data_IF_804445927375
#
_entry.id   IF_804445927375
#
_cell.length_a   1.000
_cell.length_b   1.000
_cell.length_c   1.000
_cell.angle_alpha   90.00
_cell.angle_beta   90.00
_cell.angle_gamma   90.00
#
_symmetry.space_group_name_H-M   'P 1'
#
loop_
_entity.id
_entity.type
_entity.pdbx_description
1 polymer ?
#
# COMPACT_ATOMS: atom_id res chain seq x y z
N UNK A 1 -9.38 26.16 9.87
CA UNK A 1 -8.10 25.59 10.19
C UNK A 1 -8.15 24.22 10.86
N UNK A 2 -8.77 23.35 11.03
CA UNK A 2 -9.22 22.28 11.87
C UNK A 2 -7.99 21.35 12.29
N UNK A 3 -6.99 21.45 12.96
CA UNK A 3 -5.86 20.77 13.45
C UNK A 3 -6.31 18.72 13.62
N UNK A 4 -5.87 18.26 12.93
CA UNK A 4 -5.86 16.63 12.77
C UNK A 4 -5.15 16.81 13.61
N UNK A 5 -6.07 15.38 14.87
CA UNK A 5 -4.83 14.87 16.12
C UNK A 5 -4.77 13.32 15.61
N UNK A 6 -3.43 13.39 15.55
CA UNK A 6 -2.76 11.81 15.29
C UNK A 6 -2.73 11.38 16.41
N UNK A 7 -3.81 10.26 16.97
CA UNK A 7 -3.15 9.50 18.27
C UNK A 7 -2.62 8.65 17.96
N UNK A 8 -1.06 8.52 18.07
CA UNK A 8 0.21 7.28 18.18
C UNK A 8 -0.26 6.28 19.29
N UNK A 9 -0.74 5.55 19.48
CA UNK A 9 -0.52 4.56 20.38
C UNK A 9 0.66 3.59 20.57
N UNK A 10 1.53 4.04 21.22
CA UNK A 10 2.80 2.87 21.16
C UNK A 10 2.98 2.13 22.70
N UNK A 11 2.31 0.97 22.41
CA UNK A 11 3.01 -0.29 23.64
C UNK A 11 4.23 -0.73 23.83
N UNK A 12 5.14 -0.36 24.11
CA UNK A 12 6.23 -0.92 24.61
C UNK A 12 5.91 -2.40 25.02
N UNK A 13 6.59 -3.17 24.94
CA UNK A 13 7.65 -4.21 25.60
C UNK A 13 8.38 -4.91 25.07
N UNK A 14 8.86 -4.86 26.27
CA UNK A 14 10.56 -5.88 26.40
C UNK A 14 10.57 -6.82 26.51
N UNK A 15 11.16 -7.81 25.69
CA UNK A 15 12.43 -9.14 25.94
C UNK A 15 12.97 -10.12 25.32
N UNK A 16 14.27 -10.12 25.26
CA UNK A 16 14.95 -11.09 24.96
C UNK A 16 15.71 -10.97 23.60
N UNK A 17 17.13 -10.97 24.37
CA UNK A 17 18.38 -11.59 23.29
C UNK A 17 18.50 -13.29 22.81
N UNK A 18 18.42 -13.44 21.91
CA UNK A 18 18.49 -14.83 21.57
C UNK A 18 18.98 -14.72 19.84
N UNK A 19 20.32 -15.18 19.99
CA UNK A 19 21.19 -15.13 18.66
C UNK A 19 20.57 -16.61 18.21
N UNK A 20 19.96 -16.53 16.93
CA UNK A 20 19.87 -17.39 15.54
C UNK A 20 19.41 -16.83 14.25
N UNK A 21 20.20 -16.67 13.49
CA UNK A 21 19.92 -16.53 12.09
C UNK A 21 18.51 -16.84 11.33
N UNK A 22 17.33 -16.66 11.88
CA UNK A 22 15.81 -16.31 11.80
C UNK A 22 16.48 -15.78 10.58
N UNK A 23 15.90 -15.47 9.39
CA UNK A 23 15.97 -14.15 8.64
C UNK A 23 14.50 -13.39 9.15
N UNK A 24 15.28 -12.18 9.71
CA UNK A 24 14.39 -11.73 10.56
C UNK A 24 12.99 -10.93 9.29
N UNK A 25 11.69 -11.86 9.89
CA UNK A 25 10.39 -11.48 9.15
C UNK A 25 9.37 -10.65 9.97
N UNK A 26 9.55 -9.51 9.31
CA UNK A 26 9.15 -8.16 10.19
C UNK A 26 7.78 -7.60 9.31
N UNK A 27 6.63 -7.84 9.78
CA UNK A 27 5.44 -7.38 8.89
C UNK A 27 5.40 -5.67 9.58
N UNK A 28 4.53 -5.02 8.59
CA UNK A 28 4.50 -3.70 9.28
C UNK A 28 2.90 -3.12 7.99
N UNK A 29 1.72 -2.55 9.37
CA UNK A 29 0.82 -2.04 8.47
C UNK A 29 1.02 -0.58 8.62
N UNK A 30 0.37 0.11 7.82
CA UNK A 30 -0.13 1.33 7.54
C UNK A 30 -1.62 1.49 7.49
N UNK A 31 -2.21 2.45 7.84
CA UNK A 31 -4.00 3.02 7.19
C UNK A 31 -3.92 4.32 7.32
N UNK A 32 -4.07 4.79 6.08
CA UNK A 32 -4.61 6.21 5.57
C UNK A 32 -5.91 6.26 5.82
N UNK A 33 -6.68 7.16 6.29
CA UNK A 33 -7.85 7.60 6.00
C UNK A 33 -8.33 8.81 4.75
N UNK A 34 -8.78 8.86 4.02
CA UNK A 34 -9.01 9.84 2.89
C UNK A 34 -10.20 10.41 3.50
N UNK A 35 -10.19 11.90 2.65
CA UNK A 35 -11.20 12.76 2.78
C UNK A 35 -13.00 12.12 2.57
N UNK A 36 -13.13 11.17 2.37
CA UNK A 36 -14.47 10.74 1.65
C UNK A 36 -14.53 9.79 3.08
N UNK A 37 -13.40 9.28 3.79
CA UNK A 37 -13.54 8.45 4.81
C UNK A 37 -13.19 7.29 4.21
N UNK A 38 -12.88 6.63 3.55
CA UNK A 38 -12.22 5.58 3.03
C UNK A 38 -11.27 5.30 3.27
N UNK A 39 -10.88 4.05 3.69
CA UNK A 39 -9.37 3.79 4.51
C UNK A 39 -8.63 2.64 3.39
N UNK A 40 -7.45 3.03 2.73
CA UNK A 40 -6.48 2.37 2.54
C UNK A 40 -5.46 2.04 3.45
N UNK A 41 -5.16 0.19 3.24
CA UNK A 41 -4.43 0.06 3.79
C UNK A 41 -3.57 -0.60 3.46
N UNK A 42 -2.37 -0.68 3.73
CA UNK A 42 -1.00 -1.06 3.25
C UNK A 42 -0.19 -2.11 4.22
N UNK A 43 0.19 -3.26 3.87
CA UNK A 43 0.52 -4.40 4.56
C UNK A 43 1.69 -4.77 4.10
N UNK A 44 3.15 -4.90 4.48
CA UNK A 44 4.57 -5.66 3.79
C UNK A 44 5.00 -6.38 4.81
N UNK A 45 5.51 -7.34 4.09
CA UNK A 45 6.52 -7.79 4.92
C UNK A 45 8.34 -7.77 4.23
N UNK A 46 9.23 -7.41 5.61
CA UNK A 46 10.25 -7.41 5.54
C UNK A 46 11.11 -8.55 5.55
N UNK A 47 11.84 -9.06 5.06
CA UNK A 47 12.57 -10.11 5.42
C UNK A 47 14.58 -9.84 4.97
N UNK A 48 14.96 -9.71 6.20
CA UNK A 48 16.23 -9.41 6.28
C UNK A 48 16.43 -7.39 5.98
N UNK A 49 15.36 -6.77 6.15
CA UNK A 49 15.19 -5.84 6.03
C UNK A 49 15.21 -5.19 4.53
N UNK A 50 14.22 -6.06 3.69
CA UNK A 50 14.13 -6.29 2.20
C UNK A 50 12.84 -6.09 2.58
N UNK A 51 12.08 -5.08 1.80
CA UNK A 51 10.83 -5.61 0.90
C UNK A 51 10.90 -6.71 0.53
N UNK A 52 9.71 -7.83 0.91
CA UNK A 52 9.49 -8.92 0.36
C UNK A 52 7.67 -9.43 -0.36
N UNK A 53 7.25 -8.76 0.08
CA UNK A 53 5.40 -8.82 -0.05
C UNK A 53 4.73 -7.58 0.85
N UNK A 54 4.11 -6.95 -0.39
CA UNK A 54 3.00 -5.79 -0.15
C UNK A 54 1.93 -6.14 -0.86
N UNK A 55 1.10 -5.48 0.11
CA UNK A 55 -0.73 -5.61 0.21
C UNK A 55 -1.15 -4.34 0.26
N UNK A 56 -2.52 -4.17 -0.42
CA UNK A 56 -2.43 -2.95 -1.06
C UNK A 56 -4.04 -2.88 -0.70
N UNK A 57 -5.34 -2.54 -0.14
CA UNK A 57 -6.43 -2.88 -0.06
C UNK A 57 -7.11 -1.58 -0.01
N UNK A 58 -8.27 -0.64 -0.25
CA UNK A 58 -8.98 0.13 0.49
C UNK A 58 -10.78 -0.17 0.43
N UNK A 59 -10.82 0.55 1.61
CA UNK A 59 -12.15 0.53 1.87
C UNK A 59 -13.57 1.18 0.77
N UNK A 60 -14.75 0.70 0.39
CA UNK A 60 -15.38 1.84 -0.21
C UNK A 60 -16.67 2.27 0.50
N UNK A 61 -16.53 3.47 0.54
CA UNK A 61 -18.05 4.10 1.38
C UNK A 61 -19.54 3.09 1.29
N UNK A 62 -19.89 3.05 1.68
CA UNK A 62 -21.16 2.33 1.59
C UNK A 62 -21.50 1.12 1.41
N UNK A 63 -19.63 0.17 1.76
CA UNK A 63 -19.90 -1.16 1.30
C UNK A 63 -19.04 -1.92 2.37
N UNK A 64 -19.45 -2.83 2.50
CA UNK A 64 -19.09 -4.19 3.69
C UNK A 64 -17.52 -4.49 3.25
N UNK A 65 -17.35 -4.57 1.64
CA UNK A 65 -16.27 -4.98 1.53
C UNK A 65 -15.08 -4.18 0.67
N UNK A 66 -14.13 -4.33 0.61
CA UNK A 66 -13.17 -3.48 0.23
C UNK A 66 -13.09 -3.55 -1.61
N UNK A 67 -12.04 -2.92 -2.00
CA UNK A 67 -12.24 -3.16 -3.31
C UNK A 67 -11.31 -4.58 -3.93
N UNK A 68 -10.21 -4.88 -3.45
CA UNK A 68 -10.13 -6.66 -4.03
C UNK A 68 -11.20 -6.67 -3.29
N UNK A 69 -12.39 -7.30 -2.28
CA UNK A 69 -12.99 -7.89 -1.69
C UNK A 69 -13.84 -7.75 -3.14
N UNK A 70 -14.11 -6.76 -3.75
CA UNK A 70 -15.50 -6.76 -4.54
C UNK A 70 -15.02 -6.83 -5.93
N UNK A 71 -13.51 -7.26 -6.21
CA UNK A 71 -13.43 -7.47 -7.88
C UNK A 71 -14.14 -6.54 -8.79
N UNK A 72 -14.65 -7.44 -9.61
CA UNK A 72 -15.52 -6.55 -10.94
C UNK A 72 -16.99 -6.25 -10.43
N UNK A 73 -17.14 -6.31 -9.54
CA UNK A 73 -18.15 -5.76 -8.45
C UNK A 73 -18.24 -4.65 -8.03
N UNK A 74 -16.23 -4.06 -8.09
CA UNK A 74 -15.87 -2.51 -8.03
C UNK A 74 -16.90 -1.82 -9.58
N UNK A 75 -16.40 -2.55 -10.67
CA UNK A 75 -16.86 -2.20 -12.14
C UNK A 75 -15.80 -1.04 -12.56
N UNK A 76 -14.17 -0.62 -12.21
CA UNK A 76 -13.66 0.07 -12.80
C UNK A 76 -12.99 -0.55 -14.17
N UNK A 77 -13.18 -1.29 -14.64
CA UNK A 77 -12.67 -1.83 -15.70
C UNK A 77 -12.98 -0.86 -16.85
N UNK A 78 -14.32 -0.48 -17.24
CA UNK A 78 -14.93 0.36 -17.74
C UNK A 78 -14.69 2.04 -17.99
N UNK A 79 -14.00 2.33 -16.88
CA UNK A 79 -13.30 3.57 -16.94
C UNK A 79 -11.88 3.57 -17.28
N UNK A 80 -11.07 2.32 -16.70
CA UNK A 80 -9.50 2.35 -17.20
C UNK A 80 -9.35 2.24 -18.57
N UNK A 81 -8.74 3.42 -18.98
CA UNK A 81 -7.89 3.35 -19.75
C UNK A 81 -7.13 2.51 -20.45
N UNK A 82 -7.11 1.27 -19.45
CA UNK A 82 -6.27 -0.15 -19.99
C UNK A 82 -6.73 -1.46 -20.13
N UNK A 83 -8.34 -1.04 -19.29
CA UNK A 83 -9.46 -1.95 -19.54
C UNK A 83 -9.12 -3.24 -18.52
N UNK A 84 -8.58 -2.67 -16.99
CA UNK A 84 -8.17 -3.20 -16.25
C UNK A 84 -9.38 -2.94 -14.67
N UNK A 85 -9.55 -4.10 -14.27
CA UNK A 85 -10.12 -3.34 -13.08
C UNK A 85 -9.03 -3.11 -11.95
N UNK A 86 -9.70 -2.40 -10.60
CA UNK A 86 -8.82 -1.84 -9.72
C UNK A 86 -7.99 -3.07 -8.74
N UNK A 87 -8.20 -4.11 -8.70
CA UNK A 87 -7.58 -4.95 -7.97
C UNK A 87 -6.33 -5.38 -8.77
N UNK A 88 -6.90 -5.97 -10.04
CA UNK A 88 -6.18 -5.92 -11.37
C UNK A 88 -4.57 -5.02 -11.53
N UNK A 89 -4.48 -4.03 -11.09
CA UNK A 89 -4.07 -2.95 -11.15
C UNK A 89 -3.19 -2.91 -10.02
N UNK A 90 -3.99 -3.11 -8.83
CA UNK A 90 -2.50 -3.24 -7.85
C UNK A 90 -2.21 -4.47 -7.74
N UNK A 91 -2.49 -5.39 -8.04
CA UNK A 91 -2.01 -6.56 -8.00
C UNK A 91 -0.74 -6.43 -8.77
N UNK A 92 -0.28 -5.57 -9.61
CA UNK A 92 0.53 -5.42 -10.67
C UNK A 92 1.64 -4.20 -10.15
N UNK A 93 0.86 -3.41 -9.41
CA UNK A 93 1.51 -1.99 -8.54
C UNK A 93 2.36 -2.58 -7.64
N UNK A 94 1.72 -3.67 -6.91
CA UNK A 94 2.23 -4.91 -5.72
C UNK A 94 3.59 -5.38 -6.16
N UNK A 95 3.29 -6.19 -7.38
CA UNK A 95 4.38 -6.89 -7.56
C UNK A 95 5.31 -5.90 -8.29
N UNK A 96 4.93 -4.56 -9.01
CA UNK A 96 6.59 -4.01 -9.89
C UNK A 96 7.24 -3.85 -8.33
N UNK A 97 6.39 -3.04 -7.09
CA UNK A 97 6.90 -2.44 -6.14
C UNK A 97 7.96 -3.88 -5.01
N UNK A 98 7.13 -5.01 -5.05
CA UNK A 98 8.47 -6.16 -4.84
C UNK A 98 9.71 -6.49 -5.08
N UNK A 99 9.63 -6.34 -6.72
CA UNK A 99 10.69 -6.65 -7.40
C UNK A 99 11.42 -5.59 -8.23
N UNK A 100 11.30 -4.50 -7.88
CA UNK A 100 11.72 -2.68 -7.87
C UNK A 100 11.67 -1.65 -7.05
N UNK A 101 11.07 -1.64 -6.16
CA UNK A 101 10.66 -0.58 -4.93
C UNK A 101 10.29 0.15 -5.61
N UNK A 102 9.95 1.36 -4.92
CA UNK A 102 8.99 2.92 -4.91
C UNK A 102 10.04 3.92 -5.29
N UNK A 103 11.70 3.61 -5.04
CA UNK A 103 12.28 4.82 -5.19
C UNK A 103 12.38 5.65 -6.57
N UNK A 104 12.46 5.01 -7.40
CA UNK A 104 12.30 5.35 -9.39
C UNK A 104 10.68 5.73 -9.81
N UNK A 105 9.99 5.74 -8.45
CA UNK A 105 8.39 5.93 -9.42
C UNK A 105 8.19 7.70 -9.42
N UNK A 106 8.07 8.25 -10.42
CA UNK A 106 8.14 9.62 -10.46
C UNK A 106 6.64 10.26 -10.81
N UNK A 107 6.16 11.00 -10.08
CA UNK A 107 4.42 11.07 -10.29
C UNK A 107 3.89 12.04 -10.69
N UNK A 108 2.88 12.50 -11.23
CA UNK A 108 2.19 13.64 -12.10
C UNK A 108 1.98 13.99 -10.94
N UNK A 109 1.29 15.20 -11.38
CA UNK A 109 0.26 16.27 -10.28
C UNK A 109 -1.42 15.53 -9.83
N UNK A 110 -1.24 14.63 -10.65
CA UNK A 110 -3.15 13.73 -10.12
C UNK A 110 -2.23 12.82 -9.18
N UNK A 111 -1.10 12.51 -8.67
CA UNK A 111 -0.41 11.17 -8.56
C UNK A 111 -0.30 9.97 -8.99
N UNK A 112 -0.78 10.22 -10.44
CA UNK A 112 -0.25 9.08 -11.39
C UNK A 112 1.20 8.95 -11.52
N UNK A 113 1.92 7.13 -11.38
CA UNK A 113 2.87 7.15 -12.03
C UNK A 113 2.83 7.75 -13.58
N UNK A 114 4.22 8.35 -14.19
CA UNK A 114 4.84 8.74 -14.96
C UNK A 114 5.54 7.84 -15.81
N UNK A 115 6.45 6.58 -15.16
CA UNK A 115 7.41 5.22 -15.60
C UNK A 115 6.42 4.71 -16.48
N UNK A 116 6.59 4.51 -17.94
CA UNK A 116 6.00 3.65 -18.61
C UNK A 116 6.24 2.15 -18.37
N UNK A 117 6.59 1.66 -17.45
CA UNK A 117 6.75 0.35 -16.99
C UNK A 117 5.67 0.31 -15.43
N UNK A 118 5.57 1.10 -14.74
CA UNK A 118 4.21 1.35 -14.16
C UNK A 118 2.76 1.43 -15.17
N UNK A 119 2.74 2.30 -15.60
CA UNK A 119 1.53 2.51 -16.61
C UNK A 119 1.35 1.55 -17.73
N UNK A 120 2.23 0.72 -17.92
CA UNK A 120 1.58 -0.39 -18.38
C UNK A 120 0.61 -1.13 -17.99
N UNK A 121 0.87 -1.26 -16.42
CA UNK A 121 -0.32 -2.04 -15.81
C UNK A 121 -0.94 -1.43 -14.72
N UNK A 122 -0.76 -0.25 -14.42
CA UNK A 122 -1.16 0.42 -13.14
C UNK A 122 -1.38 2.00 -13.39
N UNK A 123 -2.67 2.69 -13.86
CA UNK A 123 -3.10 4.04 -14.27
C UNK A 123 -3.70 4.83 -13.21
N UNK A 124 -3.87 4.20 -12.33
CA UNK A 124 -4.91 4.65 -10.90
C UNK A 124 -3.77 5.82 -10.34
N UNK A 125 -4.05 6.63 -9.59
CA UNK A 125 -2.92 7.30 -8.48
C UNK A 125 -2.56 6.79 -7.80
N UNK A 126 -1.30 6.39 -7.33
CA UNK A 126 -0.09 5.47 -6.55
C UNK A 126 0.73 6.67 -5.40
N UNK A 127 0.60 7.69 -5.64
CA UNK A 127 1.17 8.57 -4.41
C UNK A 127 0.53 8.08 -2.73
N UNK A 128 -0.88 7.45 -2.86
CA UNK A 128 -1.41 7.24 -1.52
C UNK A 128 -0.41 5.73 -1.07
N UNK A 129 -0.83 5.12 -2.45
CA UNK A 129 0.49 3.69 -2.22
C UNK A 129 1.63 3.64 -1.23
N UNK A 130 2.37 4.52 -2.29
CA UNK A 130 3.79 4.86 -2.02
C UNK A 130 3.56 5.52 -0.23
N UNK A 131 2.82 6.28 0.29
CA UNK A 131 2.97 6.95 1.41
C UNK A 131 2.78 5.73 2.49
N UNK A 132 1.70 5.11 2.08
CA UNK A 132 1.32 3.92 2.79
C UNK A 132 2.43 2.37 2.98
N UNK A 133 3.05 2.10 1.69
CA UNK A 133 4.22 1.74 1.63
C UNK A 133 5.50 1.68 2.84
N UNK A 134 5.81 3.41 2.93
CA UNK A 134 6.58 4.02 3.42
C UNK A 134 6.16 4.05 5.14
N UNK A 135 5.40 4.26 5.42
CA UNK A 135 5.09 4.39 6.38
C UNK A 135 4.93 2.85 7.29
N UNK A 136 4.39 1.79 5.89
CA UNK A 136 4.45 0.20 6.55
C UNK A 136 5.40 -0.22 6.88
N UNK A 137 6.65 -0.18 6.21
CA UNK A 137 8.00 -0.02 5.80
C UNK A 137 8.59 0.47 7.84
N UNK A 138 8.68 1.32 7.83
CA UNK A 138 8.96 2.33 8.96
C UNK A 138 7.90 1.43 10.42
N UNK A 139 7.03 0.65 10.27
CA UNK A 139 6.25 0.30 11.43
C UNK A 139 6.83 -1.12 11.50
N UNK A 140 7.19 -1.63 10.09
CA UNK A 140 7.76 -2.91 10.46
C UNK A 140 9.46 -3.01 11.37
N UNK A 141 10.00 -1.60 11.11
CA UNK A 141 11.28 -1.83 11.75
C UNK A 141 11.19 -1.03 13.27
N UNK A 142 10.45 -0.82 13.42
CA UNK A 142 9.85 -0.41 14.80
C UNK A 142 10.33 -1.41 15.89
#
# INVERSE_FOLDING_TARGET
MKKLVFLCIAACCLFGCQNAEKKAKQHGEAQIVQENGEKLTVEVELVNGKLRDVDIDETVEGKKQTKKELKEEYQMKQASSIGKEWYEQVAFFENYVEKKGIKDIKLNEEGKATNDDVRSGCTIAVDGFIKGIEEAVKNAEK
#
